data_IF_496769934597
#
_entry.id   IF_496769934597
#
_cell.length_a   1.000
_cell.length_b   1.000
_cell.length_c   1.000
_cell.angle_alpha   90.00
_cell.angle_beta   90.00
_cell.angle_gamma   90.00
#
_symmetry.space_group_name_H-M   'P 1'
#
loop_
_entity.id
_entity.type
_entity.pdbx_description
1 polymer ?
#
# COMPACT_ATOMS: atom_id res chain seq x y z
N UNK A 1 -21.14 -5.31 8.67
CA UNK A 1 -20.73 -4.97 6.88
C UNK A 1 -19.84 -6.20 6.78
N UNK A 2 -20.40 -6.74 5.93
CA UNK A 2 -19.23 -7.65 4.64
C UNK A 2 -18.35 -6.80 4.05
N UNK A 3 -16.82 -7.67 3.58
CA UNK A 3 -15.90 -7.58 2.93
C UNK A 3 -16.48 -6.68 1.45
N UNK A 4 -17.30 -7.13 0.67
CA UNK A 4 -18.11 -6.43 -0.27
C UNK A 4 -18.58 -4.89 -0.52
N UNK A 5 -19.26 -5.33 0.71
CA UNK A 5 -19.97 -4.06 0.91
C UNK A 5 -19.46 -3.16 1.59
N UNK A 6 -17.80 -3.27 2.22
CA UNK A 6 -17.35 -2.25 2.58
C UNK A 6 -16.28 -1.65 1.39
N UNK A 7 -16.17 -2.65 0.53
CA UNK A 7 -15.19 -2.21 -0.52
C UNK A 7 -16.24 -1.39 -1.69
N UNK A 8 -17.62 -1.67 -1.62
CA UNK A 8 -18.40 -0.92 -2.36
C UNK A 8 -18.58 0.34 -1.70
N UNK A 9 -18.81 0.36 -0.58
CA UNK A 9 -18.85 2.03 0.09
C UNK A 9 -17.38 3.12 -0.39
N UNK A 10 -16.35 2.43 0.07
CA UNK A 10 -14.97 2.86 -0.29
C UNK A 10 -14.47 3.30 -1.69
N UNK A 11 -15.26 2.58 -2.66
CA UNK A 11 -15.21 2.31 -3.76
C UNK A 11 -16.48 2.49 -4.95
N UNK A 12 -17.08 3.64 -4.46
CA UNK A 12 -18.40 4.02 -5.36
C UNK A 12 -17.97 4.02 -6.85
N UNK A 13 -18.99 2.95 -7.62
CA UNK A 13 -18.24 2.68 -8.89
C UNK A 13 -18.50 3.64 -9.87
N UNK A 14 -19.07 4.81 -9.89
CA UNK A 14 -19.72 5.68 -10.41
C UNK A 14 -18.38 7.34 -10.48
N UNK A 15 -17.51 7.01 -9.40
CA UNK A 15 -16.56 8.09 -9.33
C UNK A 15 -15.04 7.27 -10.01
N UNK A 16 -14.71 8.42 -10.98
CA UNK A 16 -13.68 8.27 -11.74
C UNK A 16 -12.38 7.97 -11.42
N UNK A 17 -12.06 7.84 -9.59
CA UNK A 17 -10.96 7.40 -9.06
C UNK A 17 -10.67 6.49 -8.25
N UNK A 18 -11.96 5.30 -8.21
CA UNK A 18 -12.49 3.97 -7.64
C UNK A 18 -11.45 3.19 -8.51
N UNK A 19 -11.30 3.40 -9.82
CA UNK A 19 -10.45 2.13 -10.41
C UNK A 19 -9.06 1.67 -9.88
N UNK A 20 -8.59 3.27 -9.03
CA UNK A 20 -7.04 2.78 -8.15
C UNK A 20 -7.18 2.43 -7.16
N UNK A 21 -8.31 2.24 -6.19
CA UNK A 21 -8.77 1.29 -5.22
C UNK A 21 -7.99 -0.26 -5.16
N UNK A 22 -7.46 -0.29 -4.60
CA UNK A 22 -6.89 -1.83 -4.12
C UNK A 22 -7.77 -2.47 -3.38
N UNK A 23 -8.40 -3.52 -4.51
CA UNK A 23 -9.40 -4.45 -3.68
C UNK A 23 -8.68 -5.29 -2.49
N UNK A 24 -7.37 -5.73 -2.12
CA UNK A 24 -6.69 -6.55 -1.31
C UNK A 24 -7.06 -5.88 0.07
N UNK A 25 -6.90 -5.06 0.04
CA UNK A 25 -7.43 -4.27 1.50
C UNK A 25 -8.22 -4.36 2.28
N UNK A 26 -9.86 -4.70 1.14
CA UNK A 26 -11.01 -5.02 2.34
C UNK A 26 -10.95 -6.66 2.12
N UNK A 27 -9.81 -7.40 1.75
CA UNK A 27 -10.27 -8.83 2.32
C UNK A 27 -9.47 -9.56 3.57
N UNK A 28 -10.48 -10.14 4.50
CA UNK A 28 -9.93 -10.38 5.99
C UNK A 28 -10.00 -9.76 6.13
N UNK A 29 -11.06 -8.54 6.64
CA UNK A 29 -11.05 -7.42 7.43
C UNK A 29 -11.12 -7.73 8.83
N UNK A 30 -11.52 -8.82 9.24
CA UNK A 30 -11.47 -9.40 10.82
C UNK A 30 -13.12 -9.12 11.01
N UNK A 31 -12.90 -9.53 12.34
CA UNK A 31 -14.29 -8.80 13.38
C UNK A 31 -13.92 -7.95 13.94
N UNK A 32 -14.58 -6.69 14.15
CA UNK A 32 -14.22 -5.80 14.56
C UNK A 32 -14.56 -5.88 16.39
N UNK A 33 -14.93 -7.19 16.67
CA UNK A 33 -15.39 -7.27 18.47
C UNK A 33 -13.88 -7.85 18.96
N UNK A 34 -12.67 -7.67 18.35
CA UNK A 34 -11.58 -7.85 19.22
C UNK A 34 -10.46 -6.83 18.82
N UNK A 35 -11.21 -5.68 17.76
CA UNK A 35 -9.75 -4.42 18.12
C UNK A 35 -10.79 -3.00 17.93
N UNK A 36 -10.31 -2.12 19.10
CA UNK A 36 -10.50 -0.49 18.86
C UNK A 36 -10.08 -0.23 17.71
N UNK A 37 -10.97 0.45 16.62
CA UNK A 37 -9.82 0.69 15.52
C UNK A 37 -9.23 2.20 15.55
N UNK A 38 -9.30 2.65 16.82
CA UNK A 38 -8.74 3.78 17.44
C UNK A 38 -9.24 5.21 16.06
N UNK A 39 -10.00 5.15 16.05
CA UNK A 39 -10.34 6.00 14.58
C UNK A 39 -10.49 7.79 15.54
N UNK A 40 -9.74 8.64 15.10
CA UNK A 40 -9.88 9.96 15.98
C UNK A 40 -10.84 10.61 15.17
N UNK A 41 -11.67 11.31 15.49
CA UNK A 41 -11.77 12.92 14.64
C UNK A 41 -11.15 13.95 14.68
N UNK A 42 -10.91 14.17 13.17
CA UNK A 42 -9.58 15.43 12.77
C UNK A 42 -10.49 16.48 12.13
N UNK A 43 -10.73 17.46 12.65
CA UNK A 43 -10.72 18.64 12.28
C UNK A 43 -9.54 19.33 11.13
N UNK A 44 -10.27 19.29 9.73
CA UNK A 44 -9.56 19.81 8.88
C UNK A 44 -10.07 21.54 8.16
N UNK A 45 -9.11 22.38 8.91
CA UNK A 45 -9.64 23.58 8.24
C UNK A 45 -9.31 23.61 6.78
N UNK A 46 -10.13 23.68 5.45
CA UNK A 46 -9.92 23.46 4.40
C UNK A 46 -11.35 23.67 3.63
N UNK A 47 -11.11 24.05 2.41
CA UNK A 47 -12.36 24.03 1.40
C UNK A 47 -12.22 23.28 0.29
N UNK A 48 -13.27 22.55 -0.11
CA UNK A 48 -12.89 21.93 -1.22
C UNK A 48 -12.58 22.86 -2.40
N UNK A 49 -11.97 21.93 -3.49
CA UNK A 49 -11.30 22.26 -4.78
C UNK A 49 -11.03 21.76 -5.59
N UNK A 50 -11.67 21.71 -6.78
CA UNK A 50 -11.35 20.36 -8.03
C UNK A 50 -10.08 21.31 -8.81
N UNK A 51 -9.06 21.93 -8.43
CA UNK A 51 -8.01 21.92 -8.79
C UNK A 51 -6.76 21.15 -7.99
N UNK A 52 -6.70 20.49 -7.18
CA UNK A 52 -6.06 19.85 -6.28
C UNK A 52 -6.66 18.20 -5.61
N UNK A 53 -5.88 17.35 -5.49
CA UNK A 53 -6.07 16.25 -4.67
C UNK A 53 -4.79 16.04 -3.43
N UNK A 54 -5.50 14.87 -2.73
CA UNK A 54 -4.25 14.80 -1.35
C UNK A 54 -4.33 13.37 -1.57
N UNK A 55 -2.79 13.40 -1.07
CA UNK A 55 -2.00 12.15 -0.68
C UNK A 55 -1.95 11.70 0.83
N UNK A 56 -2.86 11.10 1.39
CA UNK A 56 -2.30 10.46 2.88
C UNK A 56 -1.51 9.73 2.95
N UNK A 57 -0.04 9.74 3.13
CA UNK A 57 1.09 8.91 3.92
C UNK A 57 0.84 9.14 5.56
N UNK A 58 0.57 8.41 6.28
CA UNK A 58 -0.52 8.03 7.45
C UNK A 58 0.46 6.96 8.17
N UNK A 59 0.84 6.50 9.20
CA UNK A 59 0.67 4.64 10.05
C UNK A 59 -0.89 4.60 9.62
N UNK A 60 -1.06 3.60 9.45
CA UNK A 60 -2.49 2.96 10.28
C UNK A 60 -3.97 3.29 10.52
N UNK A 61 -4.41 3.51 11.28
CA UNK A 61 -6.26 4.02 11.51
C UNK A 61 -5.59 5.55 11.13
N UNK A 62 -4.87 6.15 11.56
CA UNK A 62 -4.47 7.52 11.13
C UNK A 62 -5.16 7.97 9.65
N UNK A 63 -4.47 7.40 8.96
CA UNK A 63 -4.40 7.46 7.33
C UNK A 63 -5.98 7.19 7.03
N UNK A 64 -6.86 6.46 7.75
CA UNK A 64 -8.42 5.95 7.49
C UNK A 64 -8.89 7.43 8.69
N UNK A 65 -8.54 7.94 9.41
CA UNK A 65 -9.55 9.24 10.19
C UNK A 65 -9.44 10.11 9.13
N UNK A 66 -7.94 10.38 8.68
CA UNK A 66 -7.58 11.53 7.65
C UNK A 66 -8.45 11.41 6.38
N UNK A 67 -9.03 10.18 5.90
CA UNK A 67 -9.93 10.18 4.95
C UNK A 67 -11.45 10.22 5.11
N UNK A 68 -11.63 9.91 6.22
CA UNK A 68 -12.88 10.52 6.85
C UNK A 68 -12.89 12.07 7.28
N UNK A 69 -12.60 12.74 7.32
CA UNK A 69 -12.31 14.22 7.35
C UNK A 69 -12.22 14.49 6.12
N UNK A 70 -11.70 14.25 4.97
CA UNK A 70 -11.44 14.51 3.94
C UNK A 70 -12.68 14.30 3.05
N UNK A 71 -13.34 13.25 3.33
CA UNK A 71 -14.57 12.78 3.04
C UNK A 71 -15.98 14.02 3.17
N UNK A 72 -16.04 14.38 4.39
CA UNK A 72 -16.51 15.14 5.31
C UNK A 72 -16.65 16.90 4.27
N UNK A 73 -15.39 16.74 4.18
CA UNK A 73 -15.58 17.66 3.17
C UNK A 73 -15.51 17.73 1.65
N UNK A 74 -15.61 16.65 1.57
CA UNK A 74 -16.43 16.82 -0.16
C UNK A 74 -15.40 16.03 -1.09
N UNK A 75 -14.43 15.45 -0.71
CA UNK A 75 -13.40 14.37 -1.55
C UNK A 75 -13.85 12.86 -0.91
N UNK A 76 -12.96 12.29 -2.10
CA UNK A 76 -13.73 10.58 -2.06
C UNK A 76 -11.90 9.96 -1.78
N UNK A 77 -12.07 9.25 -0.80
CA UNK A 77 -11.23 8.75 0.02
C UNK A 77 -10.69 7.47 -1.14
N UNK A 78 -9.78 6.83 -1.20
CA UNK A 78 -9.09 5.83 -2.56
C UNK A 78 -8.15 5.03 -1.47
N UNK A 79 -8.64 3.83 -1.30
CA UNK A 79 -7.79 2.70 -0.45
C UNK A 79 -6.56 2.31 -1.26
N UNK A 80 -5.43 2.62 -1.53
CA UNK A 80 -4.45 2.16 -2.45
C UNK A 80 -3.62 0.99 -1.26
N UNK A 81 -4.25 0.53 -0.30
CA UNK A 81 -3.20 -0.56 1.13
C UNK A 81 -3.28 -1.60 -0.13
N UNK A 82 -2.33 -2.26 -0.06
CA UNK A 82 -1.48 -3.07 -0.65
C UNK A 82 -1.00 -4.77 -0.23
N UNK A 83 -0.68 -4.37 1.28
CA UNK A 83 -0.17 -5.44 1.79
C UNK A 83 -2.00 -6.17 2.05
N UNK A 84 -1.46 -7.70 2.43
CA UNK A 84 -2.16 -8.74 2.89
C UNK A 84 -2.70 -8.78 4.74
N UNK A 85 -3.67 -8.93 5.32
CA UNK A 85 -4.10 -9.01 6.44
C UNK A 85 -3.72 -10.80 6.29
N UNK A 86 -3.05 -10.96 7.41
CA UNK A 86 -3.13 -12.57 8.00
C UNK A 86 -2.88 -12.11 8.95
N UNK A 87 -4.01 -12.98 10.05
CA UNK A 87 -4.09 -13.74 11.87
C UNK A 87 -2.91 -14.32 11.92
N UNK A 88 -2.06 -13.91 12.01
CA UNK A 88 -0.61 -14.28 12.23
C UNK A 88 -0.34 -13.40 13.47
N UNK A 89 0.74 -14.12 14.75
CA UNK A 89 1.39 -13.49 15.21
C UNK A 89 2.94 -12.68 15.19
N UNK A 90 3.25 -13.49 14.06
CA UNK A 90 4.62 -13.24 13.69
C UNK A 90 4.26 -12.80 12.22
N UNK A 91 4.28 -11.17 11.63
CA UNK A 91 3.87 -10.42 10.93
C UNK A 91 4.82 -9.23 10.53
N UNK A 92 5.94 -8.81 9.39
CA UNK A 92 6.61 -7.82 9.23
C UNK A 92 5.90 -6.52 9.81
N UNK A 93 4.86 -6.14 9.02
CA UNK A 93 3.98 -5.11 9.46
C UNK A 93 3.11 -5.13 10.29
N UNK A 94 2.54 -5.07 11.29
CA UNK A 94 1.83 -4.98 12.09
C UNK A 94 0.35 -4.00 11.76
N UNK A 95 -0.56 -4.40 10.70
CA UNK A 95 -1.50 -4.05 9.76
C UNK A 95 -2.72 -4.14 10.64
N UNK A 96 -3.03 -4.80 11.54
CA UNK A 96 -4.25 -5.60 12.13
C UNK A 96 -5.34 -3.97 12.05
N UNK A 97 -4.60 -3.12 12.72
CA UNK A 97 -5.14 -1.96 13.20
C UNK A 97 -6.23 -1.32 11.87
N UNK A 98 -5.38 -1.11 11.33
CA UNK A 98 -5.49 -0.44 9.77
C UNK A 98 -6.72 -1.09 9.11
N UNK A 99 -6.67 -2.17 9.12
CA UNK A 99 -7.81 -3.74 8.37
C UNK A 99 -9.05 -3.18 9.22
N UNK A 100 -9.15 -3.30 10.37
CA UNK A 100 -10.43 -2.88 11.43
C UNK A 100 -11.03 -1.43 10.97
N UNK A 101 -9.51 -0.39 11.00
CA UNK A 101 -10.47 1.05 10.55
C UNK A 101 -10.74 1.18 9.22
N UNK A 102 -10.29 0.69 8.24
CA UNK A 102 -10.96 0.16 7.36
C UNK A 102 -12.74 -0.08 7.27
N UNK A 103 -12.70 -1.38 7.87
CA UNK A 103 -14.21 -1.68 8.30
C UNK A 103 -14.95 -1.01 8.77
N UNK A 104 -14.58 -0.29 10.29
CA UNK A 104 -15.54 0.46 10.74
C UNK A 104 -15.28 1.77 10.28
N UNK A 105 -14.32 2.50 9.76
CA UNK A 105 -14.27 3.60 8.38
C UNK A 105 -15.39 3.34 7.49
N UNK A 106 -16.03 2.68 7.03
CA UNK A 106 -16.94 2.10 6.23
C UNK A 106 -18.39 2.14 6.78
N UNK A 107 -18.62 1.99 7.81
CA UNK A 107 -19.64 1.62 8.58
C UNK A 107 -19.63 3.67 8.76
N UNK A 108 -19.01 4.39 9.03
CA UNK A 108 -19.16 5.88 9.03
C UNK A 108 -19.33 6.77 7.41
N UNK A 109 -18.41 5.90 6.75
CA UNK A 109 -18.55 6.68 5.03
C UNK A 109 -19.67 6.54 4.07
N UNK A 110 -20.51 5.28 4.68
CA UNK A 110 -22.21 5.21 3.92
C UNK A 110 -23.05 5.91 4.41
N UNK A 111 -22.30 7.28 5.79
CA UNK A 111 -23.92 7.99 5.96
C UNK A 111 -22.74 9.36 5.61
N UNK A 112 -21.88 9.85 4.60
CA UNK A 112 -20.91 11.01 4.38
C UNK A 112 -21.60 10.94 2.61
N UNK A 113 -22.47 11.94 2.27
CA UNK A 113 -22.53 12.46 1.31
C UNK A 113 -21.20 12.95 0.44
N UNK A 114 -20.52 12.43 -0.79
CA UNK A 114 -19.60 12.40 -1.39
C UNK A 114 -20.44 12.99 -2.46
N UNK A 115 -19.76 13.71 -3.39
CA UNK A 115 -20.43 14.36 -4.97
C UNK A 115 -19.49 12.64 -5.90
N UNK A 116 -20.27 12.46 -6.82
CA UNK A 116 -19.64 11.46 -8.20
C UNK A 116 -18.45 11.94 -8.67
N UNK A 117 -18.08 13.32 -8.73
CA UNK A 117 -17.15 13.54 -9.45
C UNK A 117 -16.46 14.58 -8.82
N UNK A 118 -16.43 13.83 -6.96
CA UNK A 118 -15.28 14.20 -6.16
C UNK A 118 -13.40 14.08 -6.15
N UNK A 119 -12.67 14.68 -6.20
CA UNK A 119 -11.26 14.82 -6.34
C UNK A 119 -10.98 13.72 -5.08
N UNK A 120 -10.00 12.86 -5.42
CA UNK A 120 -9.46 11.85 -4.68
C UNK A 120 -8.76 12.38 -3.77
N UNK A 121 -8.57 11.47 -2.38
CA UNK A 121 -7.57 11.77 -1.54
C UNK A 121 -7.21 10.10 -1.16
N UNK A 122 -6.23 9.39 -2.01
CA UNK A 122 -5.29 8.76 -1.83
C UNK A 122 -4.78 8.10 -0.34
N UNK A 123 -4.80 7.41 0.21
CA UNK A 123 -4.73 6.50 1.45
C UNK A 123 -3.66 5.58 1.59
N UNK A 124 -2.28 5.91 1.86
CA UNK A 124 -1.22 4.90 2.34
C UNK A 124 -0.91 4.50 3.66
N UNK A 125 -0.47 3.72 3.89
CA UNK A 125 0.62 3.40 5.11
C UNK A 125 1.67 3.61 5.26
N UNK A 126 2.43 4.70 5.49
CA UNK A 126 4.09 4.93 6.11
C UNK A 126 4.85 3.84 6.11
N UNK A 127 4.23 2.75 7.10
CA UNK A 127 4.97 1.69 7.44
C UNK A 127 5.01 0.39 6.73
N UNK A 128 4.43 1.04 5.12
CA UNK A 128 4.06 -0.14 4.68
C UNK A 128 5.62 -0.98 4.01
N UNK A 129 6.58 -0.13 3.97
CA UNK A 129 7.61 -0.83 4.01
C UNK A 129 8.41 -1.49 4.54
N UNK A 130 8.17 -1.61 5.85
CA UNK A 130 8.55 -2.45 7.28
C UNK A 130 10.30 -1.79 7.52
N UNK A 131 10.27 -0.55 7.65
CA UNK A 131 11.92 -0.16 7.89
C UNK A 131 11.70 -0.44 9.35
N UNK A 132 12.93 -0.96 9.46
CA UNK A 132 13.60 -1.79 10.94
C UNK A 132 12.55 -2.82 11.43
N UNK A 133 11.94 -3.22 10.39
CA UNK A 133 10.89 -4.07 11.26
C UNK A 133 11.51 -5.65 10.59
N UNK A 134 11.53 -6.49 11.63
CA UNK A 134 12.22 -8.03 11.36
C UNK A 134 11.70 -8.60 10.25
N UNK A 135 13.01 -9.33 9.11
CA UNK A 135 12.33 -9.90 8.33
C UNK A 135 13.47 -11.03 8.28
N UNK A 136 12.96 -12.26 8.68
CA UNK A 136 13.31 -13.48 9.65
C UNK A 136 12.32 -14.76 9.26
N UNK A 137 12.87 -15.94 8.82
CA UNK A 137 12.56 -17.32 8.86
C UNK A 137 11.35 -17.43 9.78
N UNK A 138 10.40 -17.43 9.29
CA UNK A 138 8.37 -18.00 9.78
C UNK A 138 7.87 -16.74 10.34
N UNK A 139 8.64 -15.43 9.57
CA UNK A 139 7.99 -13.83 9.81
C UNK A 139 6.69 -14.24 8.16
N UNK A 140 5.91 -13.67 8.59
CA UNK A 140 4.64 -13.74 7.29
C UNK A 140 4.92 -11.81 6.80
N UNK A 141 5.87 -11.99 5.66
CA UNK A 141 6.55 -10.54 4.71
C UNK A 141 5.36 -10.19 4.60
N UNK A 142 4.46 -8.86 4.98
CA UNK A 142 3.31 -8.27 4.26
C UNK A 142 3.56 -7.07 4.00
N UNK A 143 4.79 -6.69 3.57
CA UNK A 143 5.68 -5.52 3.13
C UNK A 143 4.79 -5.31 1.99
N UNK A 144 4.71 -3.75 1.65
CA UNK A 144 4.17 -3.57 0.15
C UNK A 144 4.77 -2.52 -0.06
N UNK A 145 4.92 -2.07 -1.67
CA UNK A 145 5.46 -0.97 -2.42
C UNK A 145 3.65 -0.10 -3.18
N UNK A 146 4.76 0.83 -3.40
CA UNK A 146 3.65 1.51 -4.77
C UNK A 146 4.64 1.99 -5.93
N UNK A 147 4.01 1.59 -7.18
CA UNK A 147 4.33 2.06 -8.51
C UNK A 147 3.71 3.18 -8.30
N UNK A 148 4.33 3.59 -9.80
CA UNK A 148 3.60 4.80 -11.21
C UNK A 148 2.46 4.31 -11.58
N UNK A 149 1.87 3.41 -11.65
CA UNK A 149 0.43 2.69 -12.14
C UNK A 149 -0.53 2.75 -11.01
N UNK A 150 0.38 2.72 -9.87
CA UNK A 150 -0.74 2.55 -8.53
C UNK A 150 -1.36 4.30 -8.67
N UNK A 151 -1.33 4.98 -8.94
CA UNK A 151 -1.60 6.08 -9.08
C UNK A 151 -2.23 7.10 -11.08
N UNK A 152 -2.72 7.89 -11.07
CA UNK A 152 -3.02 8.58 -12.40
C UNK A 152 -1.56 9.03 -12.65
N UNK A 153 -0.94 9.12 -14.03
CA UNK A 153 -0.04 9.79 -14.40
C UNK A 153 -0.32 11.66 -14.07
N UNK A 154 0.64 11.86 -14.00
CA UNK A 154 0.59 13.76 -14.27
C UNK A 154 -0.45 14.23 -15.32
N UNK A 155 0.03 13.96 -16.27
CA UNK A 155 -1.00 14.39 -17.45
C UNK A 155 -2.63 13.87 -17.18
N UNK A 156 -2.74 12.82 -17.12
CA UNK A 156 -4.26 12.42 -16.58
C UNK A 156 -4.85 13.26 -15.80
N UNK A 157 -3.82 14.08 -14.64
CA UNK A 157 -4.67 14.83 -13.44
C UNK A 157 -4.38 16.11 -14.53
N UNK A 158 -3.36 16.68 -14.83
CA UNK A 158 -3.93 17.99 -15.74
C UNK A 158 -5.08 18.08 -16.56
N UNK A 159 -5.08 16.87 -17.38
CA UNK A 159 -6.08 16.71 -18.53
C UNK A 159 -7.83 17.25 -17.39
N UNK A 160 -7.77 16.84 -16.11
CA UNK A 160 -8.70 16.90 -14.99
C UNK A 160 -8.50 18.08 -14.45
N UNK A 161 -8.30 19.11 -14.83
CA UNK A 161 -7.43 20.91 -14.47
C UNK A 161 -6.96 20.65 -12.49
N UNK A 162 -6.74 18.95 -12.30
CA UNK A 162 -5.56 19.42 -11.19
C UNK A 162 -4.35 19.63 -11.29
N UNK A 163 -3.76 20.51 -10.84
CA UNK A 163 -2.76 21.33 -10.93
C UNK A 163 -1.80 21.26 -9.94
N UNK A 164 -2.24 20.77 -8.55
CA UNK A 164 -1.61 20.83 -6.85
C UNK A 164 -2.04 19.64 -6.53
N UNK A 165 -0.99 19.07 -5.79
CA UNK A 165 -0.77 17.65 -4.76
C UNK A 165 -0.66 18.00 -3.28
N UNK A 166 -1.54 17.97 -2.77
CA UNK A 166 -0.86 18.27 -1.11
C UNK A 166 -0.86 16.88 -0.47
N UNK A 167 0.02 16.97 -0.10
CA UNK A 167 0.97 15.30 0.36
C UNK A 167 0.98 15.78 2.39
N UNK A 168 0.26 14.97 2.87
CA UNK A 168 0.15 14.81 4.66
C UNK A 168 1.07 13.57 5.01
N UNK A 169 1.99 13.96 5.51
CA UNK A 169 2.99 12.41 5.53
C UNK A 169 3.50 13.01 7.02
N UNK A 170 4.53 11.93 7.69
CA UNK A 170 5.26 12.17 9.20
C UNK A 170 6.54 11.93 8.53
N UNK A 171 6.67 11.02 7.78
CA UNK A 171 8.30 10.99 7.08
C UNK A 171 8.17 10.47 5.11
N UNK A 172 9.08 10.62 4.98
CA UNK A 172 9.09 10.37 3.22
C UNK A 172 9.78 9.25 2.85
N UNK A 173 8.46 8.20 2.68
CA UNK A 173 9.24 7.38 1.68
C UNK A 173 9.55 7.04 0.47
N UNK A 174 10.30 6.00 0.15
CA UNK A 174 11.48 6.42 -1.07
C UNK A 174 10.18 6.31 -2.40
N UNK A 175 9.02 5.21 -2.13
CA UNK A 175 8.21 5.14 -3.13
C UNK A 175 7.52 5.98 -3.61
N UNK A 176 6.82 6.78 -2.22
CA UNK A 176 6.44 7.88 -2.55
C UNK A 176 6.80 9.21 -3.06
N UNK A 177 8.14 9.04 -2.60
CA UNK A 177 9.35 10.01 -3.57
C UNK A 177 9.53 9.68 -5.23
N UNK A 178 9.30 8.89 -5.52
CA UNK A 178 9.38 8.50 -7.29
C UNK A 178 8.09 8.89 -8.08
N UNK A 179 7.23 8.82 -7.35
CA UNK A 179 5.76 9.16 -7.68
C UNK A 179 5.83 11.00 -7.42
N UNK A 180 6.13 11.29 -6.43
CA UNK A 180 5.73 13.07 -6.52
C UNK A 180 7.02 13.84 -6.86
N UNK A 181 7.88 13.00 -7.44
CA UNK A 181 8.91 13.69 -8.43
C UNK A 181 8.39 13.91 -9.88
N UNK A 182 8.22 12.55 -10.06
CA UNK A 182 7.13 12.51 -11.54
C UNK A 182 6.20 13.83 -11.86
N UNK A 183 5.59 13.61 -10.95
CA UNK A 183 4.41 14.78 -10.72
C UNK A 183 5.22 16.17 -11.07
N UNK A 184 6.08 16.16 -10.15
CA UNK A 184 6.53 17.89 -10.20
C UNK A 184 7.39 17.89 -11.54
N UNK A 185 8.55 16.97 -12.26
CA UNK A 185 8.71 17.07 -13.26
C UNK A 185 7.44 17.11 -14.28
N UNK A 186 6.29 17.03 -14.11
CA UNK A 186 5.15 16.75 -15.22
C UNK A 186 4.46 18.06 -14.83
N UNK A 187 4.55 19.07 -14.33
CA UNK A 187 4.43 20.28 -14.49
C UNK A 187 3.47 20.21 -12.77
N UNK A 188 2.90 19.38 -12.12
CA UNK A 188 2.26 19.22 -10.88
C UNK A 188 2.65 20.19 -9.94
N UNK A 189 2.52 20.83 -9.12
CA UNK A 189 3.15 21.66 -7.60
C UNK A 189 2.69 20.46 -6.72
N UNK A 190 4.00 20.47 -5.76
CA UNK A 190 3.48 19.24 -4.79
C UNK A 190 3.79 20.12 -3.62
N UNK A 191 2.40 20.11 -2.54
CA UNK A 191 2.39 21.33 -1.37
C UNK A 191 2.29 19.95 -0.25
N UNK A 192 2.83 20.73 1.11
CA UNK A 192 2.84 19.88 2.28
C UNK A 192 1.35 20.21 2.47
N UNK A 193 0.92 19.05 3.03
CA UNK A 193 -0.40 18.91 3.51
C UNK A 193 -1.28 19.30 4.62
N UNK A 194 -0.06 19.91 5.71
CA UNK A 194 -0.83 20.62 6.25
C UNK A 194 -0.26 21.95 6.77
N UNK A 195 1.14 22.30 6.41
CA UNK A 195 1.63 23.83 6.51
C UNK A 195 1.43 24.52 4.81
N UNK A 196 0.83 24.07 4.05
CA UNK A 196 0.27 24.29 2.85
C UNK A 196 1.66 25.06 1.69
N UNK A 197 2.91 24.56 2.35
CA UNK A 197 4.03 25.26 1.61
C UNK A 197 4.43 24.04 0.58
N UNK A 198 5.14 24.82 -0.21
CA UNK A 198 5.89 24.31 -1.49
C UNK A 198 6.73 23.58 -1.62
N UNK A 199 6.66 22.08 -1.82
CA UNK A 199 7.67 21.29 -1.24
C UNK A 199 8.21 21.28 -3.28
N UNK A 200 9.62 21.08 -2.89
CA UNK A 200 10.73 20.97 -3.62
C UNK A 200 11.06 19.46 -3.55
N UNK A 201 10.47 18.58 -4.42
CA UNK A 201 11.03 16.69 -4.32
C UNK A 201 12.33 16.34 -5.18
N UNK A 202 13.38 16.25 -4.45
CA UNK A 202 14.58 15.64 -4.82
C UNK A 202 14.27 14.59 -5.52
N UNK A 203 15.19 14.29 -6.61
CA UNK A 203 15.11 13.08 -7.70
C UNK A 203 15.54 11.88 -6.76
N UNK A 204 14.96 11.03 -6.57
CA UNK A 204 15.65 9.68 -6.23
C UNK A 204 16.99 9.43 -6.84
N UNK A 205 17.85 8.82 -5.82
CA UNK A 205 19.20 8.39 -6.49
C UNK A 205 18.70 7.23 -7.57
N UNK A 206 19.89 6.87 -8.84
CA UNK A 206 19.72 5.78 -9.34
C UNK A 206 19.76 4.68 -9.02
N UNK A 207 20.74 4.54 -8.19
CA UNK A 207 20.93 3.02 -7.10
C UNK A 207 19.52 2.52 -6.54
N UNK A 208 19.08 3.46 -5.77
CA UNK A 208 17.51 3.34 -4.96
C UNK A 208 16.25 3.48 -5.92
N UNK A 209 16.57 3.40 -7.62
CA UNK A 209 15.48 3.34 -8.47
C UNK A 209 15.65 1.94 -8.35
N UNK A 210 17.08 1.39 -8.79
CA UNK A 210 17.51 -0.35 -9.24
C UNK A 210 17.31 -1.21 -8.51
N UNK A 211 17.92 -0.79 -7.23
CA UNK A 211 18.47 -2.00 -6.31
C UNK A 211 16.56 -1.95 -5.38
N UNK A 212 15.70 -1.00 -5.79
CA UNK A 212 14.36 -0.61 -4.60
C UNK A 212 13.30 -1.89 -5.65
N UNK A 213 13.53 -1.69 -6.87
CA UNK A 213 12.69 -2.43 -8.28
C UNK A 213 13.27 -3.68 -7.64
N UNK A 214 14.24 -4.17 -8.27
CA UNK A 214 14.74 -5.50 -7.67
C UNK A 214 14.51 -5.98 -6.57
N UNK A 215 14.60 -5.03 -5.11
CA UNK A 215 14.86 -5.96 -3.91
C UNK A 215 13.53 -5.92 -3.79
N UNK A 216 12.66 -5.04 -3.85
CA UNK A 216 10.85 -4.95 -4.31
C UNK A 216 10.42 -6.10 -4.50
N UNK A 217 10.62 -6.52 -5.93
CA UNK A 217 10.22 -8.03 -6.71
C UNK A 217 10.81 -8.65 -6.49
N UNK A 218 11.87 -9.23 -6.13
CA UNK A 218 12.56 -10.16 -5.52
C UNK A 218 12.31 -10.59 -4.26
N UNK A 219 12.14 -9.55 -3.29
CA UNK A 219 11.87 -10.17 -1.76
C UNK A 219 10.33 -9.99 -1.39
N UNK A 220 9.24 -9.58 -2.14
CA UNK A 220 7.78 -9.01 -1.80
C UNK A 220 7.37 -10.50 -2.80
N UNK A 221 6.38 -11.25 -1.97
CA UNK A 221 6.10 -12.01 -2.65
C UNK A 221 4.47 -11.73 -2.57
N UNK A 222 3.94 -12.01 -3.75
CA UNK A 222 2.01 -11.58 -3.90
C UNK A 222 1.78 -13.16 -3.62
N UNK A 223 0.32 -12.81 -3.05
CA UNK A 223 -0.24 -13.39 -2.52
C UNK A 223 -1.41 -14.11 -4.66
N UNK A 224 -2.24 -15.23 -3.87
CA UNK A 224 -3.51 -15.73 -4.82
C UNK A 224 -4.46 -14.68 -5.29
N UNK A 225 -4.53 -13.62 -4.34
CA UNK A 225 -5.54 -12.42 -4.93
C UNK A 225 -4.87 -10.87 -5.28
N UNK A 226 -3.71 -11.10 -5.59
CA UNK A 226 -2.56 -10.35 -6.71
C UNK A 226 -1.79 -9.02 -5.44
N UNK A 227 -2.29 -9.33 -3.84
CA UNK A 227 -1.62 -8.48 -3.00
C UNK A 227 -0.20 -8.77 -2.53
N UNK A 228 0.64 -8.06 -1.90
CA UNK A 228 1.41 -8.61 -1.41
C UNK A 228 1.24 -9.30 -0.04
N UNK A 229 2.49 -10.03 0.47
CA UNK A 229 2.37 -11.30 1.46
C UNK A 229 2.51 -12.74 1.07
N UNK A 230 3.62 -13.43 1.60
CA UNK A 230 3.93 -14.55 1.77
C UNK A 230 4.54 -14.88 3.66
N UNK A 231 4.80 -16.30 3.28
CA UNK A 231 5.80 -16.96 4.56
C UNK A 231 7.29 -17.00 3.89
N UNK A 232 8.00 -16.28 4.82
CA UNK A 232 9.48 -16.56 4.26
C UNK A 232 9.53 -17.78 5.12
N UNK A 233 10.25 -18.77 3.83
CA UNK A 233 10.53 -19.87 4.30
C UNK A 233 11.79 -20.05 5.67
N UNK A 234 11.59 -21.56 5.75
CA UNK A 234 13.00 -21.71 7.05
C UNK A 234 14.15 -21.97 5.95
N UNK A 235 14.94 -21.76 6.12
CA UNK A 235 16.60 -21.77 6.05
C UNK A 235 17.04 -23.68 5.27
N UNK A 236 16.31 -24.20 6.07
CA UNK A 236 15.86 -26.16 5.58
C UNK A 236 15.19 -26.51 4.70
N UNK A 237 14.41 -25.43 3.85
CA UNK A 237 14.02 -26.19 2.69
C UNK A 237 14.22 -25.90 1.45
N UNK A 238 15.67 -25.66 1.33
CA UNK A 238 16.22 -26.13 0.06
C UNK A 238 16.58 -27.43 -0.52
N UNK A 239 15.95 -28.48 -0.60
CA UNK A 239 15.87 -29.85 -0.52
C UNK A 239 16.60 -29.79 -1.91
N UNK A 240 17.95 -29.94 -1.99
CA UNK A 240 18.68 -30.47 -3.03
C UNK A 240 17.50 -31.71 -4.09
N UNK A 241 17.05 -30.84 -4.99
CA UNK A 241 16.81 -31.95 -6.30
C UNK A 241 18.32 -32.57 -6.78
N UNK A 242 18.63 -33.29 -6.15
CA UNK A 242 19.60 -34.38 -7.00
C UNK A 242 18.61 -35.23 -8.37
N UNK A 243 19.15 -34.79 -9.42
CA UNK A 243 18.50 -35.21 -10.77
C UNK A 243 18.70 -36.63 -10.77
N UNK A 244 18.00 -37.42 -10.48
CA UNK A 244 18.45 -39.07 -10.85
C UNK A 244 18.08 -39.35 -12.45
N UNK A 245 18.78 -39.43 -13.15
CA UNK A 245 18.97 -39.61 -14.38
C UNK A 245 20.39 -40.41 -15.07
N UNK A 246 20.70 -41.45 -14.64
CA UNK A 246 21.78 -42.21 -15.48
C UNK A 246 22.77 -41.40 -16.72
N UNK A 247 23.92 -41.98 -16.19
CA UNK A 247 25.43 -42.23 -17.18
C UNK A 247 26.29 -42.81 -16.98
N UNK A 248 26.89 -44.04 -17.81
CA UNK A 248 27.98 -45.28 -17.47
C UNK A 248 29.11 -45.00 -17.17
N UNK A 249 29.59 -46.23 -16.48
CA UNK A 249 31.35 -46.35 -16.43
C UNK A 249 32.10 -45.43 -16.16
N UNK A 250 33.18 -46.25 -14.26
CA UNK A 250 34.52 -46.94 -15.02
C UNK A 250 34.67 -47.76 -13.57
N UNK A 251 35.42 -49.18 -14.51
CA UNK A 251 35.62 -50.25 -13.89
C UNK A 251 36.54 -49.64 -12.46
N UNK A 252 36.17 -50.61 -11.45
CA UNK A 252 37.62 -51.40 -10.88
C UNK A 252 37.20 -52.58 -9.65
N UNK A 253 37.06 -53.60 -10.17
CA UNK A 253 37.09 -54.90 -9.40
C UNK A 253 38.58 -54.58 -8.18
N UNK A 254 38.36 -55.06 -7.21
CA UNK A 254 38.96 -55.99 -6.30
C UNK A 254 38.59 -56.66 -5.09
N UNK A 255 38.85 -57.66 -5.36
CA UNK A 255 38.41 -59.04 -3.81
C UNK A 255 38.05 -58.59 -2.33
N UNK A 256 37.43 -59.13 -2.15
CA UNK A 256 37.50 -60.20 -0.52
C UNK A 256 38.71 -59.78 0.11
N UNK A 257 38.58 -60.11 1.40
CA UNK A 257 38.19 -60.66 2.63
C UNK A 257 37.95 -60.15 3.57
N UNK A 258 36.74 -60.51 4.58
CA UNK A 258 37.09 -61.76 5.52
C UNK A 258 36.60 -60.98 7.06
#
# INVERSE_FOLDING_TARGET
>A
MTEKQAYKIWSPSKNPWTRWTKPVAFMNLGDALYFDPELKEIELDITYSSEFIYIVDLPDSAAISYGLAFAKKGYQPVCLFNGSNIQSKVVTVPNHKLYHAIKAGAEILKDIKIYEKANPVFLLDDRRLGENAPVAPGYFDNRWSIFKQDFPTAEYLLSKKITRVYVVKEKQNIDLQHILYDYQKNGLKIYDGLTKELLKIKKPSAVNSITYRTGVIFGLKRNAAGGFGAMLPDVYDSGIYVSTSRGRHLYRSYYRIG
#
